data_IF_361835944410
#
_entry.id   IF_361835944410
#
_cell.length_a   1.000
_cell.length_b   1.000
_cell.length_c   1.000
_cell.angle_alpha   90.00
_cell.angle_beta   90.00
_cell.angle_gamma   90.00
#
_symmetry.space_group_name_H-M   'P 1'
#
loop_
_entity.id
_entity.type
_entity.pdbx_description
1 polymer ?
#
# COMPACT_ATOMS: atom_id res chain seq x y z
N UNK A 1 11.50 -5.55 -10.55
CA UNK A 1 12.84 -4.79 -10.00
C UNK A 1 12.87 -6.35 -8.86
N UNK A 2 13.43 -6.53 -8.65
CA UNK A 2 14.33 -6.85 -7.77
C UNK A 2 15.56 -6.93 -6.69
N UNK A 3 15.34 -6.04 -6.21
CA UNK A 3 16.67 -5.96 -4.43
C UNK A 3 17.03 -6.51 -3.97
N UNK A 4 18.37 -6.66 -3.87
CA UNK A 4 18.57 -7.67 -2.28
C UNK A 4 17.28 -7.37 -1.37
N UNK A 5 17.08 -7.14 -0.84
CA UNK A 5 16.37 -7.04 0.50
C UNK A 5 14.81 -6.38 -0.07
N UNK A 6 14.14 -5.96 -1.10
CA UNK A 6 12.83 -5.61 -1.18
C UNK A 6 12.22 -6.80 -2.24
N UNK A 7 11.16 -7.19 -2.07
CA UNK A 7 9.94 -7.66 -3.01
C UNK A 7 8.91 -6.94 -3.41
N UNK A 8 8.52 -7.20 -4.89
CA UNK A 8 7.44 -6.39 -4.72
C UNK A 8 6.13 -7.82 -4.99
N UNK A 9 5.22 -7.56 -4.27
CA UNK A 9 4.28 -8.54 -4.34
C UNK A 9 2.74 -8.02 -4.22
N UNK A 10 1.48 -9.16 -4.50
CA UNK A 10 0.19 -8.68 -4.27
C UNK A 10 0.05 -8.35 -2.97
N UNK A 11 -0.91 -7.83 -2.51
CA UNK A 11 -1.90 -7.36 -1.95
C UNK A 11 -2.34 -8.95 -0.72
N UNK A 12 -2.19 -8.51 1.02
CA UNK A 12 -2.61 -9.74 1.46
C UNK A 12 -3.96 -9.05 2.74
N UNK A 13 -4.98 -9.92 3.19
CA UNK A 13 -5.58 -9.04 3.86
C UNK A 13 -5.28 -9.10 5.35
N UNK A 14 -3.56 -9.66 5.20
CA UNK A 14 -3.07 -9.21 6.47
C UNK A 14 -2.14 -8.01 6.39
N UNK A 15 -2.06 -7.19 5.19
CA UNK A 15 -1.64 -5.66 5.04
C UNK A 15 -2.34 -4.98 5.72
N UNK A 16 -3.66 -5.77 5.59
CA UNK A 16 -4.70 -4.37 6.24
C UNK A 16 -4.47 -3.23 7.66
N UNK A 17 -3.55 -4.39 8.60
CA UNK A 17 -3.39 -3.48 9.93
C UNK A 17 -2.13 -2.60 9.40
N UNK A 18 -0.95 -2.66 8.83
CA UNK A 18 -0.13 -2.23 8.11
C UNK A 18 0.04 -0.47 7.13
N UNK A 19 -1.48 -1.32 6.59
CA UNK A 19 -1.90 -0.08 6.11
C UNK A 19 -2.80 0.93 6.48
N UNK A 20 -3.10 0.33 7.49
CA UNK A 20 -4.04 1.66 8.35
C UNK A 20 -3.05 2.11 9.21
N UNK A 21 -1.97 1.61 9.78
CA UNK A 21 -0.59 2.50 10.43
C UNK A 21 -0.02 3.55 10.12
N UNK A 22 0.31 2.95 8.83
CA UNK A 22 0.95 3.92 7.42
C UNK A 22 0.29 5.20 7.53
N UNK A 23 -1.11 4.66 7.36
CA UNK A 23 -2.20 6.17 6.97
C UNK A 23 -2.41 6.94 8.72
N UNK A 24 -1.84 6.63 9.27
CA UNK A 24 -1.57 7.58 10.79
C UNK A 24 -0.32 8.40 10.88
N UNK A 25 0.41 8.08 9.91
CA UNK A 25 1.19 8.94 9.64
C UNK A 25 1.10 10.23 9.04
N UNK A 26 1.77 11.90 10.03
CA UNK A 26 1.42 12.62 10.00
C UNK A 26 1.75 13.02 8.66
N UNK A 27 3.32 13.05 8.26
CA UNK A 27 3.53 13.37 7.15
C UNK A 27 3.24 12.86 5.76
N UNK A 28 2.81 11.42 5.55
CA UNK A 28 1.81 10.83 5.10
C UNK A 28 0.68 11.63 4.45
N UNK A 29 -0.05 12.11 5.46
CA UNK A 29 -1.39 13.12 5.89
C UNK A 29 -1.51 14.20 4.74
N UNK A 30 -0.11 14.64 5.21
CA UNK A 30 0.14 16.00 4.58
C UNK A 30 0.53 15.89 3.04
N UNK A 31 0.54 14.56 2.71
CA UNK A 31 1.53 14.55 0.77
C UNK A 31 0.43 14.21 0.06
N UNK A 32 -0.80 14.31 0.83
CA UNK A 32 -2.28 14.41 0.01
C UNK A 32 -3.06 12.72 -0.16
N UNK A 33 -2.30 11.56 0.13
CA UNK A 33 -2.23 10.55 0.21
C UNK A 33 -3.80 10.09 0.42
N UNK A 34 -4.80 9.23 0.08
CA UNK A 34 -5.79 9.04 -0.22
C UNK A 34 -5.68 7.98 1.51
N UNK A 35 -6.50 8.72 2.73
CA UNK A 35 -6.34 7.92 4.26
C UNK A 35 -7.86 6.77 4.36
N UNK A 36 -7.12 5.84 5.05
CA UNK A 36 -8.14 4.82 5.69
C UNK A 36 -8.37 5.16 7.39
N UNK A 37 -9.18 5.55 7.81
CA UNK A 37 -9.70 5.57 8.68
C UNK A 37 -10.04 4.53 9.89
N UNK A 38 -10.04 3.30 9.54
CA UNK A 38 -9.88 2.10 9.86
C UNK A 38 -9.34 0.75 9.75
N UNK A 39 -9.50 -0.27 10.23
CA UNK A 39 -8.29 -1.55 10.12
C UNK A 39 -9.62 -2.11 8.58
N UNK A 40 -10.94 -1.99 9.02
CA UNK A 40 -11.95 -2.52 8.09
C UNK A 40 -11.94 -1.75 6.36
N UNK A 41 -11.97 -0.35 7.00
CA UNK A 41 -11.59 0.18 5.69
C UNK A 41 -10.42 0.24 4.30
N UNK A 42 -9.04 -0.33 5.61
CA UNK A 42 -8.15 -0.94 4.64
C UNK A 42 -8.18 -2.06 4.31
N UNK A 43 -8.46 -2.76 4.63
CA UNK A 43 -9.32 -4.21 4.32
C UNK A 43 -10.47 -4.12 3.34
N UNK A 44 -11.03 -3.64 3.47
CA UNK A 44 -12.34 -3.61 2.33
C UNK A 44 -11.48 -2.87 0.87
N UNK A 45 -10.84 -2.17 0.83
CA UNK A 45 -9.99 -1.58 -0.04
C UNK A 45 -9.32 -2.39 -0.43
N UNK A 46 -8.31 -3.54 0.24
CA UNK A 46 -7.56 -4.41 -0.22
C UNK A 46 -7.92 -5.47 -1.33
N UNK A 47 -9.22 -5.82 -0.53
CA UNK A 47 -9.97 -6.77 -1.62
C UNK A 47 -10.23 -5.96 -3.08
N UNK A 48 -10.22 -4.87 -3.49
CA UNK A 48 -10.13 -4.69 -4.43
C UNK A 48 -8.92 -4.52 -5.21
N UNK A 49 -7.64 -4.71 -4.66
CA UNK A 49 -6.82 -4.18 -5.30
C UNK A 49 -6.03 -5.70 -5.34
N UNK A 50 -5.91 -6.65 -4.34
CA UNK A 50 -5.25 -7.97 -4.28
C UNK A 50 -4.84 -8.42 -5.63
N UNK A 51 -5.58 -8.23 -6.59
CA UNK A 51 -5.82 -9.39 -8.13
C UNK A 51 -5.54 -8.35 -8.85
N UNK A 52 -5.48 -7.00 -8.62
CA UNK A 52 -4.91 -5.80 -9.78
C UNK A 52 -3.15 -5.73 -9.81
N UNK A 53 -3.07 -6.16 -11.24
CA UNK A 53 -1.45 -5.96 -11.65
C UNK A 53 -0.68 -4.54 -11.65
N UNK A 54 -1.57 -3.58 -11.35
CA UNK A 54 -1.36 -2.17 -11.04
C UNK A 54 -1.23 -1.71 -9.27
N UNK A 55 -1.49 -2.81 -8.52
CA UNK A 55 -1.72 -2.48 -7.20
C UNK A 55 -0.64 -3.68 -6.41
N UNK A 56 0.91 -2.93 -5.90
CA UNK A 56 1.75 -4.12 -5.19
C UNK A 56 2.46 -3.43 -4.00
N UNK A 57 2.11 -4.41 -2.96
CA UNK A 57 3.02 -4.45 -1.58
C UNK A 57 4.24 -4.46 -2.34
N UNK A 58 5.02 -3.16 -1.66
CA UNK A 58 6.80 -3.14 -1.45
C UNK A 58 7.13 -4.25 0.36
N UNK A 59 7.46 -5.02 0.44
CA UNK A 59 7.65 -5.97 1.50
C UNK A 59 9.26 -6.45 1.96
N UNK A 60 9.61 -6.55 3.18
CA UNK A 60 11.03 -7.24 3.58
C UNK A 60 10.99 -8.38 2.72
N UNK A 61 12.45 -8.71 2.27
CA UNK A 61 12.62 -10.22 1.18
C UNK A 61 12.53 -11.18 2.58
N UNK A 62 13.34 -10.60 3.73
CA UNK A 62 13.10 -12.04 4.67
C UNK A 62 12.25 -12.10 5.58
N UNK A 63 11.69 -11.45 5.94
CA UNK A 63 10.20 -11.63 7.00
C UNK A 63 8.72 -11.26 6.20
N UNK A 64 8.73 -11.21 5.41
CA UNK A 64 7.51 -10.60 4.49
C UNK A 64 6.96 -9.26 4.67
N UNK A 65 7.56 -8.41 6.20
CA UNK A 65 7.66 -7.19 6.70
C UNK A 65 6.96 -5.90 5.50
N UNK A 66 5.70 -5.51 5.98
CA UNK A 66 5.01 -4.41 5.15
C UNK A 66 5.98 -2.94 5.05
N UNK A 67 6.39 -2.68 3.96
CA UNK A 67 7.19 -1.54 4.10
C UNK A 67 6.58 -0.16 3.33
N UNK A 68 5.69 -0.82 2.37
CA UNK A 68 5.11 0.52 1.84
C UNK A 68 4.28 0.34 0.58
N UNK A 69 3.41 0.60 -0.11
CA UNK A 69 2.86 0.77 -1.62
C UNK A 69 3.29 1.18 -2.75
N UNK A 70 2.84 0.43 -3.64
CA UNK A 70 2.81 1.40 -4.91
C UNK A 70 1.52 0.64 -6.29
N UNK A 71 0.97 2.24 -6.21
CA UNK A 71 -0.66 2.27 -6.73
C UNK A 71 -0.28 2.40 -8.09
N UNK A 72 -0.72 2.49 -9.54
CA UNK A 72 -0.67 2.63 -10.91
C UNK A 72 -1.97 2.96 -11.24
N UNK A 73 -2.65 3.93 -11.14
CA UNK A 73 -3.67 4.26 -11.40
C UNK A 73 -3.97 4.38 -13.08
N UNK A 74 -5.21 3.98 -14.01
CA UNK A 74 -5.03 4.42 -15.22
C UNK A 74 -6.03 5.79 -15.05
N UNK A 75 -4.72 6.26 -16.52
CA UNK A 75 -5.35 7.62 -16.61
C UNK A 75 -6.03 8.41 -16.43
N UNK A 76 -7.84 8.01 -15.84
CA UNK A 76 -9.05 8.35 -15.94
C UNK A 76 -9.18 8.92 -14.56
N UNK A 77 -8.51 10.06 -14.03
CA UNK A 77 -9.06 11.15 -12.87
C UNK A 77 -8.55 11.00 -11.63
N UNK A 78 -7.75 11.64 -11.37
CA UNK A 78 -6.90 11.70 -9.71
C UNK A 78 -6.08 10.99 -9.18
N UNK A 79 -5.00 11.49 -9.52
CA UNK A 79 -3.50 11.70 -8.48
C UNK A 79 -2.70 10.08 -8.23
N UNK A 80 -1.53 10.32 -8.56
CA UNK A 80 -0.77 9.05 -8.10
C UNK A 80 0.17 9.31 -6.68
N UNK A 81 0.24 7.75 -5.92
CA UNK A 81 0.27 8.33 -4.84
C UNK A 81 1.53 7.01 -4.45
N UNK A 82 2.72 7.23 -4.24
CA UNK A 82 3.43 6.17 -3.32
C UNK A 82 3.75 6.51 -2.22
N UNK A 83 3.53 6.00 -0.85
CA UNK A 83 4.53 6.13 0.15
C UNK A 83 5.41 5.16 0.84
N UNK A 84 6.39 5.40 1.01
CA UNK A 84 7.33 5.42 2.18
C UNK A 84 7.70 5.77 2.98
N UNK A 85 7.80 4.59 3.90
CA UNK A 85 8.21 5.07 5.46
C UNK A 85 9.79 5.50 5.42
#
# INVERSE_FOLDING_TARGET
METRDLILRNWQDSDAKALYEMCLDETLRKSGIDFYNSITDSRNTIQCWKNDKGFKVIADKRNDNFIGFIIRKKASGKHCQAALQ
#
